data_IF_148540221350
#
_entry.id   IF_148540221350
#
_cell.length_a   1.000
_cell.length_b   1.000
_cell.length_c   1.000
_cell.angle_alpha   90.00
_cell.angle_beta   90.00
_cell.angle_gamma   90.00
#
_symmetry.space_group_name_H-M   'P 1'
#
loop_
_entity.id
_entity.type
_entity.pdbx_description
1 polymer ?
#
# COMPACT_ATOMS: atom_id res chain seq x y z
N UNK A 1 -0.03 6.68 12.05
CA UNK A 1 0.91 5.50 11.56
C UNK A 1 1.52 5.66 10.24
N UNK A 2 0.43 5.77 8.97
CA UNK A 2 1.33 5.69 7.65
C UNK A 2 2.06 7.06 7.59
N UNK A 3 1.92 7.75 7.80
CA UNK A 3 2.68 9.12 7.99
C UNK A 3 4.19 9.01 7.98
N UNK A 4 4.30 8.47 9.55
CA UNK A 4 5.46 7.75 10.39
C UNK A 4 6.11 7.01 9.95
N UNK A 5 5.23 6.08 8.85
CA UNK A 5 6.04 5.10 8.26
C UNK A 5 7.00 5.33 7.44
N UNK A 6 6.14 6.48 6.25
CA UNK A 6 6.37 7.43 5.13
C UNK A 6 7.92 7.96 5.31
N UNK A 7 7.35 8.90 6.49
CA UNK A 7 8.88 9.63 7.07
C UNK A 7 9.66 8.50 6.80
N UNK A 8 9.75 7.96 7.96
CA UNK A 8 10.75 6.77 8.25
C UNK A 8 11.77 5.99 6.81
N UNK A 9 11.08 5.66 6.06
CA UNK A 9 10.70 5.36 4.91
C UNK A 9 12.17 6.52 3.80
N UNK A 10 11.62 7.60 3.94
CA UNK A 10 12.20 9.04 3.47
C UNK A 10 13.56 9.15 4.01
N UNK A 11 13.59 9.39 5.62
CA UNK A 11 15.04 9.25 6.18
C UNK A 11 15.95 8.19 5.92
N UNK A 12 15.11 6.99 5.48
CA UNK A 12 16.34 5.85 4.56
C UNK A 12 16.79 6.03 3.26
N UNK A 13 16.07 6.89 2.13
CA UNK A 13 16.58 6.79 0.75
C UNK A 13 15.30 6.11 0.53
N UNK A 14 14.50 5.70 0.89
CA UNK A 14 13.31 4.99 0.29
C UNK A 14 12.48 5.72 -0.92
N UNK A 15 12.71 5.60 -2.41
CA UNK A 15 12.36 6.17 -3.07
C UNK A 15 10.81 5.83 -3.24
N UNK A 16 10.24 5.18 -2.96
CA UNK A 16 8.69 4.70 -2.97
C UNK A 16 8.43 3.53 -1.82
N UNK A 17 6.57 3.67 -1.74
CA UNK A 17 6.36 2.58 -0.57
C UNK A 17 5.12 2.10 -1.68
N UNK A 18 4.74 0.74 -1.19
CA UNK A 18 4.35 -0.19 -1.85
C UNK A 18 3.52 -1.14 -0.94
N UNK A 19 2.44 -1.07 -1.24
CA UNK A 19 0.82 -2.27 -0.44
C UNK A 19 -0.11 -2.80 -1.24
N UNK A 20 0.19 -4.12 -0.90
CA UNK A 20 -1.26 -5.19 -1.57
C UNK A 20 -2.47 -5.24 -0.53
N UNK A 21 -3.64 -4.94 -0.72
CA UNK A 21 -4.78 -5.40 0.13
C UNK A 21 -5.51 -5.95 -0.37
N UNK A 22 -6.10 -6.90 -0.06
CA UNK A 22 -7.26 -7.86 -0.52
C UNK A 22 -8.35 -7.13 -0.95
N UNK A 23 -8.97 -7.07 -2.28
CA UNK A 23 -9.89 -6.88 -2.73
C UNK A 23 -11.07 -6.50 -2.28
N UNK A 24 -11.56 -7.54 -0.95
CA UNK A 24 -12.51 -7.11 -0.27
C UNK A 24 -12.34 -6.14 0.30
N UNK A 25 -11.49 -4.98 0.75
CA UNK A 25 -11.27 -4.27 1.70
C UNK A 25 -11.23 -3.27 1.47
N UNK A 26 -12.61 -2.79 0.79
CA UNK A 26 -13.05 -1.66 -0.28
C UNK A 26 -12.68 0.06 0.94
N UNK A 27 -13.05 0.13 1.87
CA UNK A 27 -12.42 1.05 3.26
C UNK A 27 -11.15 1.21 3.07
N UNK A 28 -10.52 0.18 3.23
CA UNK A 28 -8.90 0.18 2.98
C UNK A 28 -8.17 0.92 1.81
N UNK A 29 -9.26 0.59 0.81
CA UNK A 29 -8.70 1.51 -0.49
C UNK A 29 -9.16 2.74 -0.81
N UNK A 30 -10.17 2.80 -0.27
CA UNK A 30 -10.77 4.63 0.22
C UNK A 30 -9.41 5.33 0.87
N UNK A 31 -8.98 4.91 1.70
CA UNK A 31 -8.28 5.37 3.01
C UNK A 31 -6.80 5.46 2.56
N UNK A 32 -5.91 4.35 1.69
CA UNK A 32 -4.71 4.45 0.45
C UNK A 32 -5.13 5.42 -0.04
N UNK A 33 -6.38 5.78 -0.89
CA UNK A 33 -5.99 6.79 -2.29
C UNK A 33 -6.17 7.99 -1.44
N UNK A 34 -6.50 8.33 -0.59
CA UNK A 34 -6.81 9.37 0.57
C UNK A 34 -5.16 9.97 0.68
N UNK A 35 -4.86 8.69 0.99
CA UNK A 35 -3.06 8.80 1.36
C UNK A 35 -2.25 8.92 0.35
N UNK A 36 -2.68 8.92 -1.37
CA UNK A 36 -2.28 9.29 -2.39
C UNK A 36 -1.86 8.66 -2.93
N UNK A 37 -1.56 7.40 -2.34
CA UNK A 37 -1.34 5.62 -3.03
C UNK A 37 -2.35 5.41 -4.36
N UNK A 38 -1.44 5.56 -5.74
CA UNK A 38 -2.20 5.04 -6.72
C UNK A 38 -2.30 3.35 -6.59
N UNK A 39 -3.34 2.93 -7.05
CA UNK A 39 -3.81 1.67 -7.76
C UNK A 39 -3.16 1.11 -8.72
N UNK A 40 -1.94 0.98 -8.96
CA UNK A 40 -1.64 1.02 -10.39
C UNK A 40 -1.05 -1.10 -10.73
N UNK A 41 -0.85 -1.53 -9.80
CA UNK A 41 -0.36 -2.86 -9.89
C UNK A 41 -1.40 -4.12 -9.04
N UNK A 42 -1.97 -4.83 -10.07
CA UNK A 42 -2.69 -5.64 -9.20
C UNK A 42 -1.97 -7.07 -9.06
N UNK A 43 -2.27 -7.40 -7.46
CA UNK A 43 -1.78 -8.66 -6.30
C UNK A 43 -2.33 -9.91 -6.90
N UNK A 44 -1.42 -10.97 -7.94
CA UNK A 44 -1.85 -12.16 -7.95
C UNK A 44 -1.25 -12.94 -6.62
N UNK A 45 -2.33 -13.82 -6.32
CA UNK A 45 -1.94 -14.67 -5.30
C UNK A 45 -2.64 -16.39 -5.48
N UNK A 46 -2.24 -17.72 -5.48
CA UNK A 46 -2.57 -18.90 -5.77
C UNK A 46 -1.90 -19.70 -4.70
N UNK A 47 -3.15 -20.32 -3.81
CA UNK A 47 -3.34 -20.67 -2.99
C UNK A 47 -2.98 -22.27 -3.30
N UNK A 48 -1.64 -23.01 -2.63
CA UNK A 48 -1.56 -24.42 -2.74
C UNK A 48 -1.72 -25.36 -1.68
N UNK A 49 -2.34 -25.90 -1.90
CA UNK A 49 -2.61 -27.09 -0.95
C UNK A 49 -1.88 -27.74 0.00
#
# INVERSE_FOLDING_TARGET
MMEWAHAKGRARGCAMVQLTSDKRREDAHRFYRSLGYAQSHEGFKLQLD
#
